data_IF_971700203292
#
_entry.id   IF_971700203292
#
_cell.length_a   1.000
_cell.length_b   1.000
_cell.length_c   1.000
_cell.angle_alpha   90.00
_cell.angle_beta   90.00
_cell.angle_gamma   90.00
#
_symmetry.space_group_name_H-M   'P 1'
#
loop_
_entity.id
_entity.type
_entity.pdbx_description
1 polymer ?
#
# COMPACT_ATOMS: atom_id res chain seq x y z
N UNK A 1 -16.92 -18.64 -30.41
CA UNK A 1 -16.08 -18.10 -28.67
C UNK A 1 -17.56 -16.99 -28.10
N UNK A 2 -17.92 -16.99 -27.20
CA UNK A 2 -18.56 -15.63 -27.08
C UNK A 2 -17.80 -15.02 -26.92
N UNK A 3 -18.27 -13.74 -26.47
CA UNK A 3 -16.94 -12.45 -26.18
C UNK A 3 -16.84 -12.78 -24.87
N UNK A 4 -15.87 -12.71 -24.39
CA UNK A 4 -15.04 -12.83 -22.96
C UNK A 4 -15.80 -11.22 -22.28
N UNK A 5 -16.38 -11.60 -21.31
CA UNK A 5 -17.27 -10.81 -20.94
C UNK A 5 -16.10 -9.82 -19.71
N UNK A 6 -15.83 -8.73 -19.62
CA UNK A 6 -15.27 -7.74 -18.72
C UNK A 6 -15.91 -7.80 -17.59
N UNK A 7 -15.07 -7.68 -16.82
CA UNK A 7 -15.69 -7.36 -14.76
C UNK A 7 -15.10 -5.93 -14.40
N UNK A 8 -15.91 -5.64 -14.50
CA UNK A 8 -14.94 -3.46 -13.76
C UNK A 8 -14.59 -4.31 -12.33
N UNK A 9 -13.89 -3.88 -11.80
CA UNK A 9 -13.24 -3.75 -10.85
C UNK A 9 -12.94 -1.99 -10.31
N UNK A 10 -12.70 -2.11 -9.09
CA UNK A 10 -12.13 -0.85 -8.52
C UNK A 10 -11.62 -1.03 -7.24
N UNK A 11 -10.51 -0.26 -7.24
CA UNK A 11 -9.86 -0.30 -5.97
C UNK A 11 -9.81 1.16 -5.05
N UNK A 12 -10.37 1.15 -3.96
CA UNK A 12 -10.19 2.11 -3.26
C UNK A 12 -9.52 2.18 -1.97
N UNK A 13 -9.17 3.35 -0.97
CA UNK A 13 -8.94 3.46 0.01
C UNK A 13 -10.18 4.15 1.19
N UNK A 14 -10.45 3.71 2.24
CA UNK A 14 -11.09 4.64 3.40
C UNK A 14 -10.26 5.78 4.13
N UNK A 15 -11.08 6.94 4.02
CA UNK A 15 -10.61 7.87 5.16
C UNK A 15 -10.94 7.94 6.21
N UNK A 16 -11.35 7.55 7.70
CA UNK A 16 -11.95 7.79 9.02
C UNK A 16 -11.05 9.21 9.60
N UNK A 17 -12.09 9.72 10.33
CA UNK A 17 -11.61 10.74 11.08
C UNK A 17 -12.93 11.13 12.38
N UNK A 18 -12.04 11.29 13.38
CA UNK A 18 -12.60 11.53 14.86
C UNK A 18 -11.97 12.81 15.62
N UNK A 19 -12.39 13.34 16.07
CA UNK A 19 -12.08 14.68 16.70
C UNK A 19 -10.63 14.48 17.30
N UNK A 20 -9.62 13.71 17.41
CA UNK A 20 -8.67 13.08 17.54
C UNK A 20 -7.48 12.85 17.06
N UNK A 21 -7.80 11.79 15.39
CA UNK A 21 -7.05 11.02 15.04
C UNK A 21 -7.87 10.89 13.27
N UNK A 22 -6.77 11.26 12.74
CA UNK A 22 -6.90 11.04 11.25
C UNK A 22 -6.56 9.71 10.81
N UNK A 23 -7.27 8.45 9.92
CA UNK A 23 -7.21 7.37 9.79
C UNK A 23 -7.33 7.26 8.36
N UNK A 24 -6.13 6.51 7.23
CA UNK A 24 -6.47 5.88 6.74
C UNK A 24 -6.82 4.27 6.24
N UNK A 25 -7.68 3.95 5.96
CA UNK A 25 -7.77 2.05 5.27
C UNK A 25 -7.77 1.91 4.21
N UNK A 26 -6.48 0.62 4.06
CA UNK A 26 -5.47 0.35 2.88
C UNK A 26 -4.93 1.99 1.78
N UNK A 27 -4.17 2.00 0.98
CA UNK A 27 -3.63 2.51 0.40
C UNK A 27 -3.27 2.48 -1.12
N UNK A 28 -4.39 1.47 -1.43
CA UNK A 28 -4.57 0.97 -2.98
C UNK A 28 -3.26 0.99 -3.25
N UNK A 29 -3.20 0.74 -4.92
CA UNK A 29 -1.76 0.19 -5.87
C UNK A 29 -1.03 0.48 -5.65
N UNK A 30 -0.61 1.48 -5.73
CA UNK A 30 0.21 2.96 -5.72
C UNK A 30 0.90 3.02 -7.25
N UNK A 31 1.15 3.91 -7.77
CA UNK A 31 1.87 3.81 -9.39
C UNK A 31 3.56 4.18 -8.93
N UNK A 32 4.13 4.25 -10.39
CA UNK A 32 5.08 3.67 -10.75
C UNK A 32 6.38 2.62 -10.44
N UNK A 33 5.34 1.16 -10.08
CA UNK A 33 6.04 -0.08 -9.50
C UNK A 33 6.14 -0.96 -10.49
N UNK A 34 7.18 -1.18 -10.69
CA UNK A 34 7.61 -2.44 -11.77
C UNK A 34 7.18 -3.75 -11.16
N UNK A 35 6.07 -4.06 -11.76
CA UNK A 35 5.28 -5.56 -11.54
C UNK A 35 5.08 -6.54 -12.94
N UNK A 36 5.88 -6.60 -13.73
CA UNK A 36 6.07 -7.92 -15.29
C UNK A 36 5.05 -8.41 -15.09
N UNK A 37 4.97 -9.20 -13.87
CA UNK A 37 3.92 -10.72 -13.88
C UNK A 37 2.72 -10.54 -13.61
N UNK A 38 2.15 -9.25 -13.70
CA UNK A 38 0.90 -8.82 -12.98
C UNK A 38 0.58 -7.27 -14.01
N UNK A 39 0.46 -8.01 -15.38
CA UNK A 39 -0.02 -6.59 -16.31
C UNK A 39 -1.16 -5.32 -15.81
N UNK A 40 -2.21 -5.90 -14.76
CA UNK A 40 -3.15 -5.49 -14.16
C UNK A 40 -2.46 -4.02 -13.10
N UNK A 41 -1.49 -4.50 -12.53
CA UNK A 41 -0.76 -3.82 -11.34
C UNK A 41 0.62 -3.45 -12.01
N UNK A 42 1.05 -3.28 -13.32
CA UNK A 42 2.51 -2.70 -13.88
C UNK A 42 2.20 -1.64 -14.59
N UNK A 43 3.66 -0.29 -13.21
CA UNK A 43 3.86 0.68 -13.66
C UNK A 43 2.10 1.98 -13.96
N UNK A 44 1.47 1.53 -12.46
CA UNK A 44 0.23 2.23 -12.83
C UNK A 44 0.12 3.70 -13.18
N UNK A 45 -0.34 4.90 -13.57
CA UNK A 45 -0.37 6.00 -13.53
C UNK A 45 -2.36 6.56 -12.98
N UNK A 46 -2.62 5.97 -11.35
CA UNK A 46 -3.97 6.40 -11.21
C UNK A 46 -3.69 7.84 -10.46
N UNK A 47 -5.13 8.27 -10.23
CA UNK A 47 -5.29 9.64 -9.80
C UNK A 47 -5.25 9.58 -8.17
N UNK A 48 -5.14 8.80 -7.79
CA UNK A 48 -5.31 8.10 -5.95
C UNK A 48 -4.66 9.04 -5.20
N UNK A 49 -3.20 9.60 -5.52
CA UNK A 49 -2.47 10.88 -4.89
C UNK A 49 -3.46 12.22 -4.89
N UNK A 50 -4.09 12.34 -6.28
CA UNK A 50 -4.52 13.54 -6.49
C UNK A 50 -5.81 13.84 -5.84
N UNK A 51 -6.55 12.45 -6.20
CA UNK A 51 -7.64 12.39 -4.59
C UNK A 51 -7.80 12.50 -3.67
N UNK A 52 -6.36 12.02 -3.05
CA UNK A 52 -5.97 11.73 -1.46
C UNK A 52 -6.33 13.64 -1.30
N UNK A 53 -5.30 14.54 -1.95
CA UNK A 53 -5.05 15.52 -2.10
C UNK A 53 -6.00 16.30 -1.89
N UNK A 54 -7.32 16.24 -3.06
CA UNK A 54 -8.09 17.09 -2.68
C UNK A 54 -9.58 16.61 -1.65
N UNK A 55 -8.98 15.79 -1.01
CA UNK A 55 -9.53 15.90 0.54
C UNK A 55 -9.47 16.78 1.76
N UNK A 56 -8.26 18.13 0.90
CA UNK A 56 -7.90 18.92 1.69
C UNK A 56 -6.77 18.39 2.97
N UNK A 57 -6.27 16.99 3.03
CA UNK A 57 -5.00 16.40 3.84
C UNK A 57 -4.10 16.25 2.78
N UNK A 58 -2.95 16.06 3.59
CA UNK A 58 -1.57 15.95 3.37
C UNK A 58 -1.40 14.44 3.56
N UNK A 59 0.00 13.76 3.05
CA UNK A 59 0.21 12.43 3.67
C UNK A 59 0.75 12.54 5.03
N UNK A 60 1.25 13.89 4.89
CA UNK A 60 1.66 13.82 6.53
C UNK A 60 0.68 13.95 7.75
N UNK A 61 -0.40 14.58 7.16
CA UNK A 61 -1.57 14.65 8.13
C UNK A 61 -2.09 13.24 8.63
N UNK A 62 -1.27 12.04 8.24
CA UNK A 62 -2.55 10.66 8.34
C UNK A 62 -1.47 10.49 9.85
N UNK A 63 -2.87 10.51 10.89
CA UNK A 63 -2.33 9.65 12.03
C UNK A 63 -1.61 7.96 11.97
N UNK A 64 -2.65 7.50 11.24
CA UNK A 64 -2.55 5.98 11.22
C UNK A 64 -3.35 5.33 9.80
N UNK A 65 -2.65 4.43 9.53
CA UNK A 65 -2.41 3.75 8.08
C UNK A 65 -2.89 2.21 8.39
N UNK A 66 -4.39 1.84 8.50
CA UNK A 66 -4.99 0.39 8.78
C UNK A 66 -4.88 -0.38 7.50
N UNK A 67 -4.14 -1.62 7.80
CA UNK A 67 -4.19 -2.48 6.48
C UNK A 67 -5.29 -3.53 7.08
N UNK A 68 -6.23 -3.28 6.18
CA UNK A 68 -6.95 -5.14 6.16
C UNK A 68 -6.34 -6.18 5.45
N UNK A 69 -5.39 -6.14 4.83
CA UNK A 69 -4.84 -7.65 4.50
C UNK A 69 -3.68 -7.03 3.62
N UNK A 70 -2.50 -7.72 3.30
CA UNK A 70 -1.40 -7.29 2.96
C UNK A 70 -1.08 -7.77 1.12
N UNK A 71 -2.30 -7.47 0.26
CA UNK A 71 -2.06 -7.33 -1.01
C UNK A 71 -2.23 -6.35 -1.74
N UNK A 72 -1.23 -6.25 -2.89
CA UNK A 72 -0.91 -5.28 -4.01
C UNK A 72 -1.61 -4.29 -4.11
N UNK A 73 -3.10 -4.26 -3.86
CA UNK A 73 -4.36 -3.42 -4.58
C UNK A 73 -4.48 -2.68 -3.07
N UNK A 74 -3.79 -3.07 -1.72
CA UNK A 74 -4.33 -2.65 -0.40
C UNK A 74 -2.75 -1.73 0.18
N UNK A 75 -1.58 -2.15 -0.50
CA UNK A 75 -0.79 -1.52 0.18
C UNK A 75 0.06 -0.51 -0.84
N UNK A 76 0.04 -0.20 -1.82
CA UNK A 76 0.92 -0.24 -2.83
C UNK A 76 1.45 1.59 -2.76
N UNK A 77 0.16 2.29 -2.10
CA UNK A 77 0.68 3.89 -1.54
C UNK A 77 1.26 3.80 -0.14
N UNK A 78 1.63 2.34 0.10
CA UNK A 78 2.74 2.60 1.64
C UNK A 78 3.80 3.55 1.11
N UNK A 79 4.84 3.33 -0.24
CA UNK A 79 5.66 3.96 -0.39
C UNK A 79 4.98 4.44 -2.08
N UNK A 80 5.82 5.85 -2.23
CA UNK A 80 6.23 6.47 -3.31
C UNK A 80 7.29 6.68 -4.10
N UNK A 81 7.24 6.70 -5.26
CA UNK A 81 8.61 7.14 -6.05
C UNK A 81 8.84 8.94 -5.98
N UNK A 82 9.35 8.92 -5.32
CA UNK A 82 10.71 10.52 -5.17
C UNK A 82 11.85 10.81 -6.28
N UNK A 83 11.56 10.89 -6.95
CA UNK A 83 12.91 11.04 -8.37
C UNK A 83 13.03 9.46 -8.46
N UNK A 84 14.39 9.39 -7.89
CA UNK A 84 15.11 7.72 -7.88
C UNK A 84 15.22 7.08 -6.73
N UNK A 85 14.34 7.64 -5.93
CA UNK A 85 14.45 6.83 -4.68
C UNK A 85 12.74 6.39 -4.14
N UNK A 86 12.43 5.52 -3.33
CA UNK A 86 11.20 5.18 -3.16
C UNK A 86 11.24 5.26 -1.24
N UNK A 87 10.23 6.30 -1.47
CA UNK A 87 10.28 6.80 0.40
C UNK A 87 8.57 6.21 0.71
N UNK A 88 8.97 6.69 2.24
CA UNK A 88 7.14 6.33 2.63
C UNK A 88 6.41 7.47 2.22
N UNK A 89 5.34 7.01 2.31
CA UNK A 89 4.14 8.00 2.03
C UNK A 89 4.03 8.79 3.15
N UNK A 90 3.34 8.05 4.31
CA UNK A 90 2.58 8.87 5.42
C UNK A 90 3.50 8.76 6.37
N UNK A 91 5.10 9.57 6.63
CA UNK A 91 5.84 9.29 7.45
C UNK A 91 5.41 9.50 9.12
N UNK A 92 4.68 10.71 9.13
CA UNK A 92 3.76 10.79 10.90
C UNK A 92 2.95 9.01 10.80
N UNK A 93 2.45 8.39 9.94
CA UNK A 93 1.48 7.40 10.45
C UNK A 93 2.44 6.58 11.70
N UNK A 94 1.45 5.69 12.04
CA UNK A 94 1.46 4.67 13.05
C UNK A 94 0.45 3.54 12.21
N UNK A 95 1.61 2.25 11.65
CA UNK A 95 0.87 1.19 11.00
C UNK A 95 0.30 0.00 11.89
N UNK A 96 -0.55 -0.31 11.36
CA UNK A 96 -1.80 -1.37 12.32
C UNK A 96 -1.53 -2.34 10.90
N UNK A 97 -1.52 -3.55 11.49
CA UNK A 97 -1.80 -4.55 10.97
C UNK A 97 -2.12 -5.81 11.56
N UNK A 98 -3.23 -6.79 11.24
CA UNK A 98 -2.71 -7.73 11.93
C UNK A 98 -1.95 -8.80 12.11
N UNK A 99 -1.88 -9.31 13.49
CA UNK A 99 -0.53 -9.98 13.56
C UNK A 99 -0.03 -11.67 12.51
N UNK A 100 -1.37 -11.77 12.10
CA UNK A 100 -1.59 -13.13 11.51
C UNK A 100 -1.26 -12.42 9.98
N UNK A 101 -1.64 -11.59 9.56
CA UNK A 101 -1.44 -11.09 8.47
C UNK A 101 0.41 -10.32 8.17
N UNK A 102 0.78 -10.31 9.44
CA UNK A 102 2.25 -9.84 9.62
C UNK A 102 2.89 -11.27 9.27
N UNK A 103 2.60 -12.49 10.25
CA UNK A 103 3.47 -13.80 9.74
C UNK A 103 3.40 -13.98 8.68
N UNK A 104 2.05 -14.02 8.29
CA UNK A 104 1.83 -14.41 6.85
C UNK A 104 2.87 -14.02 5.70
N UNK A 105 3.28 -12.80 5.54
CA UNK A 105 3.37 -11.44 4.86
C UNK A 105 5.10 -12.07 4.95
N UNK A 106 5.78 -12.27 6.61
CA UNK A 106 6.78 -12.31 6.80
C UNK A 106 7.07 -13.87 6.40
N UNK A 107 6.44 -14.76 6.14
CA UNK A 107 6.97 -15.70 5.76
C UNK A 107 7.04 -15.92 3.82
N UNK A 108 6.49 -14.58 3.30
CA UNK A 108 6.27 -14.58 1.67
C UNK A 108 7.76 -13.52 1.84
N UNK A 109 8.32 -12.82 2.55
CA UNK A 109 9.42 -12.08 2.48
C UNK A 109 11.00 -12.86 2.90
N UNK A 110 10.72 -13.69 3.66
CA UNK A 110 11.54 -14.56 4.53
C UNK A 110 12.26 -15.53 3.61
N UNK A 111 11.50 -15.77 2.29
CA UNK A 111 11.81 -16.60 1.15
C UNK A 111 12.48 -16.08 -0.37
N UNK A 112 12.36 -15.01 0.21
CA UNK A 112 12.81 -14.34 -1.62
C UNK A 112 12.44 -14.88 -2.91
N UNK A 113 11.53 -15.58 -2.75
CA UNK A 113 10.97 -15.69 -3.85
C UNK A 113 10.18 -15.01 -4.94
N UNK A 114 10.28 -14.46 -5.70
CA UNK A 114 9.60 -13.58 -6.56
C UNK A 114 8.04 -13.81 -6.75
N UNK A 115 7.79 -13.52 -5.51
CA UNK A 115 6.36 -13.60 -5.23
C UNK A 115 4.77 -12.94 -6.16
N UNK A 116 4.26 -14.11 -6.40
CA UNK A 116 3.26 -14.04 -7.64
C UNK A 116 2.61 -12.84 -7.50
N UNK A 117 2.72 -11.91 -6.34
CA UNK A 117 1.72 -10.63 -6.59
C UNK A 117 2.70 -9.45 -6.14
N UNK A 118 4.11 -9.72 -6.28
CA UNK A 118 4.92 -8.50 -6.02
C UNK A 118 4.90 -7.34 -5.05
N UNK A 119 4.25 -8.50 -3.83
CA UNK A 119 4.02 -7.71 -2.22
C UNK A 119 5.59 -6.65 -2.02
N UNK A 120 6.67 -6.91 -2.28
CA UNK A 120 7.78 -6.95 -1.31
C UNK A 120 8.41 -5.42 -1.63
N UNK A 121 7.49 -4.31 -2.16
CA UNK A 121 8.37 -2.96 -2.78
C UNK A 121 7.54 -2.47 -1.34
N UNK A 122 6.33 -2.43 -0.97
CA UNK A 122 5.43 -1.64 -0.03
C UNK A 122 5.25 -2.24 1.29
N UNK A 123 5.63 -3.45 1.33
CA UNK A 123 5.94 -4.13 2.87
C UNK A 123 7.14 -4.06 3.95
N UNK A 124 8.34 -3.82 2.59
CA UNK A 124 9.40 -4.40 3.33
C UNK A 124 9.43 -3.30 4.21
N UNK A 125 9.21 -1.88 3.86
CA UNK A 125 9.18 -0.73 4.11
C UNK A 125 8.35 -0.62 5.59
N UNK A 126 7.09 -1.19 6.03
CA UNK A 126 6.39 -1.53 7.60
C UNK A 126 6.95 -2.10 7.74
N UNK A 127 7.86 -3.38 7.57
CA UNK A 127 8.57 -4.34 8.59
C UNK A 127 9.95 -3.68 9.24
N UNK A 128 10.97 -2.54 8.20
CA UNK A 128 12.15 -2.11 8.64
C UNK A 128 11.85 -0.81 9.68
N UNK A 129 10.80 -0.79 9.84
CA UNK A 129 9.99 0.51 10.76
C UNK A 129 9.76 -0.12 11.97
N UNK A 130 9.37 -1.01 12.12
CA UNK A 130 8.44 -2.06 13.36
C UNK A 130 9.80 -2.73 13.74
N UNK A 131 10.90 -3.28 13.21
CA UNK A 131 11.72 -3.71 13.90
C UNK A 131 12.38 -2.69 14.24
N UNK A 132 12.93 -1.26 14.32
CA UNK A 132 14.01 -0.63 14.42
C UNK A 132 12.87 -0.01 15.77
N UNK A 133 11.80 -0.61 16.19
CA UNK A 133 11.02 0.08 17.09
C UNK A 133 11.03 -0.71 18.63
N UNK A 134 11.58 -1.71 18.65
CA UNK A 134 12.02 -2.56 19.75
C UNK A 134 12.94 -2.67 20.17
N UNK A 135 14.22 -1.60 19.77
CA UNK A 135 15.56 -1.44 20.77
C UNK A 135 15.51 -0.11 21.42
#
# INVERSE_FOLDING_TARGET
MTPQSTLELSVHSWRVQSPQSRFLIDTATGNDKPRPFSPMFDRLNSPWMENFLATGLRPEDIDYVLHTHLHIDHVGWNIRREGTQWVHTFPNARWVIAQEEMLAGQVGILFALPSPDNRGDSITAIYRRLSSAND
#
